data_IF_118205132507
#
_entry.id   IF_118205132507
#
_cell.length_a   1.000
_cell.length_b   1.000
_cell.length_c   1.000
_cell.angle_alpha   90.00
_cell.angle_beta   90.00
_cell.angle_gamma   90.00
#
_symmetry.space_group_name_H-M   'P 1'
#
loop_
_entity.id
_entity.type
_entity.pdbx_description
1 polymer ?
#
# COMPACT_ATOMS: atom_id res chain seq x y z
N UNK A 1 12.20 3.02 5.64
CA UNK A 1 10.45 3.78 5.52
C UNK A 1 10.24 5.05 5.27
N UNK A 2 11.00 5.16 4.33
CA UNK A 2 11.12 6.45 3.81
C UNK A 2 10.13 7.76 3.13
N UNK A 3 8.73 6.74 3.08
CA UNK A 3 7.59 7.44 2.02
C UNK A 3 6.29 6.99 2.14
N UNK A 4 5.78 6.64 4.01
CA UNK A 4 4.53 7.02 4.62
C UNK A 4 4.14 8.63 4.23
N UNK A 5 3.82 8.46 3.46
CA UNK A 5 3.01 10.10 3.70
C UNK A 5 1.46 10.41 3.17
N UNK A 6 0.81 10.90 3.58
CA UNK A 6 -0.46 11.38 3.34
C UNK A 6 -0.12 12.18 1.78
N UNK A 7 -1.35 11.89 1.10
CA UNK A 7 -1.10 13.25 -0.24
C UNK A 7 -3.06 12.97 -0.42
N UNK A 8 -3.35 14.37 -0.25
CA UNK A 8 -4.50 15.18 -0.38
C UNK A 8 -4.68 15.27 -2.14
N UNK A 9 -5.92 15.05 -2.09
CA UNK A 9 -6.62 15.00 -3.65
C UNK A 9 -6.47 16.40 -3.67
N UNK A 10 -5.61 17.27 -4.87
CA UNK A 10 -6.23 18.77 -5.44
C UNK A 10 -7.83 19.06 -5.21
N UNK A 11 -8.48 18.27 -6.08
CA UNK A 11 -9.60 18.14 -6.09
C UNK A 11 -10.60 16.93 -5.46
N UNK A 12 -11.40 17.48 -4.42
CA UNK A 12 -11.80 16.20 -3.68
C UNK A 12 -12.79 15.63 -4.42
N UNK A 13 -12.95 14.10 -4.67
CA UNK A 13 -14.13 13.26 -5.36
C UNK A 13 -15.48 13.31 -4.33
N UNK A 14 -16.47 13.55 -5.10
CA UNK A 14 -17.54 13.10 -4.16
C UNK A 14 -17.84 11.34 -4.71
N UNK A 15 -18.07 10.80 -3.75
CA UNK A 15 -17.93 9.34 -3.46
C UNK A 15 -19.64 9.00 -3.32
N UNK A 16 -20.75 8.39 -4.16
CA UNK A 16 -22.05 8.79 -3.60
C UNK A 16 -22.15 6.76 -2.91
N UNK A 17 -23.50 6.55 -2.52
CA UNK A 17 -23.47 5.54 -1.96
C UNK A 17 -23.40 4.27 -3.36
N UNK A 18 -23.15 3.05 -2.99
CA UNK A 18 -22.44 2.36 -3.61
C UNK A 18 -21.16 2.30 -4.43
N UNK A 19 -20.12 3.28 -3.99
CA UNK A 19 -19.21 3.03 -4.77
C UNK A 19 -18.40 2.19 -3.71
N UNK A 20 -17.50 1.87 -4.56
CA UNK A 20 -16.58 0.72 -4.35
C UNK A 20 -14.76 1.67 -4.63
N UNK A 21 -14.00 1.55 -3.56
CA UNK A 21 -12.51 1.56 -3.67
C UNK A 21 -11.50 0.12 -3.70
N UNK A 22 -10.76 0.19 -4.93
CA UNK A 22 -10.15 -0.90 -5.12
C UNK A 22 -8.93 -0.74 -4.27
N UNK A 23 -7.98 -1.33 -3.87
CA UNK A 23 -6.53 -0.72 -3.94
C UNK A 23 -5.43 -2.04 -4.21
N UNK A 24 -4.81 -1.79 -5.06
CA UNK A 24 -4.05 -3.11 -5.39
C UNK A 24 -2.27 -2.41 -5.09
N UNK A 25 -1.52 -3.61 -4.63
CA UNK A 25 -0.39 -3.21 -4.45
C UNK A 25 0.39 -4.54 -5.18
N UNK A 26 1.97 -4.19 -5.38
CA UNK A 26 2.42 -5.21 -5.99
C UNK A 26 4.19 -5.28 -4.73
N UNK A 27 4.74 -6.52 -5.06
CA UNK A 27 5.98 -6.48 -3.94
C UNK A 27 7.13 -7.07 -5.63
N UNK A 28 7.94 -6.46 -5.08
CA UNK A 28 9.22 -6.62 -6.35
C UNK A 28 10.21 -7.91 -5.51
N UNK A 29 9.76 -9.27 -6.39
CA UNK A 29 10.71 -10.24 -5.90
C UNK A 29 11.09 -11.04 -6.55
N UNK A 30 11.54 -9.72 -7.36
CA UNK A 30 12.48 -10.69 -8.70
C UNK A 30 13.87 -10.09 -8.40
N UNK A 31 14.82 -11.32 -8.93
CA UNK A 31 16.35 -11.59 -8.89
C UNK A 31 17.09 -10.44 -8.61
N UNK A 32 16.55 -9.56 -9.71
CA UNK A 32 17.12 -7.90 -10.01
C UNK A 32 16.85 -7.06 -9.00
N UNK A 33 16.22 -6.84 -7.85
CA UNK A 33 15.64 -5.71 -6.77
C UNK A 33 16.72 -5.72 -5.68
N UNK A 34 17.81 -4.92 -5.91
CA UNK A 34 18.93 -5.06 -5.18
C UNK A 34 18.27 -4.60 -3.85
N UNK A 35 17.35 -4.14 -3.29
CA UNK A 35 16.92 -4.54 -2.15
C UNK A 35 15.93 -5.13 -1.14
N UNK A 36 16.01 -6.31 -2.47
CA UNK A 36 15.26 -7.56 -1.90
C UNK A 36 16.59 -8.37 -1.34
N UNK A 37 16.93 -8.59 -0.47
CA UNK A 37 18.07 -9.73 0.46
C UNK A 37 18.05 -10.77 0.08
N UNK A 38 16.88 -11.83 -0.39
CA UNK A 38 16.57 -12.62 -0.40
C UNK A 38 15.32 -13.54 -1.62
N UNK A 39 15.29 -13.12 -2.64
CA UNK A 39 13.86 -13.08 -3.63
C UNK A 39 13.65 -14.03 -3.68
N UNK A 40 13.97 -15.86 -2.80
CA UNK A 40 13.66 -16.85 -2.98
C UNK A 40 12.41 -17.19 -1.98
N UNK A 41 13.07 -16.26 -0.55
CA UNK A 41 12.13 -16.57 0.35
C UNK A 41 10.70 -16.30 0.13
N UNK A 42 9.74 -17.24 0.70
CA UNK A 42 8.08 -16.93 1.08
C UNK A 42 7.67 -15.96 2.03
N UNK A 43 7.74 -14.65 2.56
CA UNK A 43 7.32 -13.56 3.01
C UNK A 43 5.89 -13.60 2.87
N UNK A 44 5.45 -13.84 4.75
CA UNK A 44 4.08 -13.53 4.64
C UNK A 44 3.62 -12.07 5.27
N UNK A 45 2.63 -11.88 5.00
CA UNK A 45 1.73 -10.83 6.30
C UNK A 45 2.51 -10.69 7.13
N UNK A 46 2.63 -9.91 8.58
CA UNK A 46 2.90 -9.69 9.48
C UNK A 46 3.38 -8.66 10.08
N UNK A 47 3.50 -8.27 11.42
CA UNK A 47 4.34 -7.05 12.12
C UNK A 47 5.40 -6.82 12.01
N UNK A 48 6.23 -8.01 11.97
CA UNK A 48 7.69 -7.59 12.01
C UNK A 48 8.26 -7.10 11.16
N UNK A 49 9.71 -6.49 10.91
CA UNK A 49 10.18 -5.92 9.62
C UNK A 49 10.87 -7.24 8.76
N UNK A 50 11.09 -8.57 9.05
CA UNK A 50 11.16 -9.67 8.23
C UNK A 50 9.70 -9.98 7.32
N UNK A 51 8.53 -9.53 7.83
CA UNK A 51 7.34 -9.96 7.28
C UNK A 51 6.45 -8.83 6.35
N UNK A 52 6.05 -8.86 5.74
CA UNK A 52 5.33 -7.65 4.63
C UNK A 52 3.98 -7.39 5.39
N UNK A 53 3.84 -5.72 5.16
CA UNK A 53 2.54 -5.33 5.42
C UNK A 53 1.81 -4.61 3.80
N UNK A 54 0.68 -4.42 4.39
CA UNK A 54 0.27 -3.74 2.91
C UNK A 54 -1.27 -3.55 3.53
N UNK A 55 -1.54 -2.05 3.76
CA UNK A 55 -2.65 -1.36 4.09
C UNK A 55 -3.15 -0.06 3.21
N UNK A 56 -3.54 0.14 3.49
CA UNK A 56 -4.70 1.39 2.30
C UNK A 56 -5.12 2.60 3.75
N UNK A 57 -4.81 4.05 3.64
CA UNK A 57 -5.71 4.80 4.28
C UNK A 57 -6.66 5.76 3.27
N UNK A 58 -7.56 5.67 3.86
CA UNK A 58 -8.44 6.98 2.83
C UNK A 58 -9.17 8.17 3.94
N UNK A 59 -8.74 9.16 3.25
CA UNK A 59 -9.23 10.48 4.39
C UNK A 59 -10.25 10.83 3.99
N UNK A 60 -11.76 11.10 3.87
CA UNK A 60 -12.86 11.73 3.64
C UNK A 60 -13.22 13.20 4.44
N UNK A 61 -13.80 13.81 4.50
CA UNK A 61 -14.90 14.57 4.58
C UNK A 61 -16.72 14.20 4.59
N UNK A 62 -17.31 14.92 5.32
CA UNK A 62 -19.03 14.82 5.65
C UNK A 62 -19.28 15.86 5.47
N UNK A 63 -19.95 16.17 4.61
CA UNK A 63 -20.69 17.45 4.55
C UNK A 63 -22.18 17.94 5.03
#
# INVERSE_FOLDING_TARGET
FNWQRTYVLKEPRKLPAGTQVHVRNAWDNSPYNPHNPDPTKTIRWGEQSFEEMFFATLGYIID
#
